data_IF_370723183623
#
_entry.id   IF_370723183623
#
_cell.length_a   1.000
_cell.length_b   1.000
_cell.length_c   1.000
_cell.angle_alpha   90.00
_cell.angle_beta   90.00
_cell.angle_gamma   90.00
#
_symmetry.space_group_name_H-M   'P 1'
#
loop_
_entity.id
_entity.type
_entity.pdbx_description
1 polymer ?
#
# COMPACT_ATOMS: atom_id res chain seq x y z
N UNK A 1 -4.05 -16.16 -8.05
CA UNK A 1 -3.26 -16.53 -6.70
C UNK A 1 -4.36 -16.72 -5.90
N UNK A 2 -5.45 -15.92 -5.57
CA UNK A 2 -6.92 -15.67 -5.11
C UNK A 2 -7.83 -17.01 -4.25
N UNK A 3 -7.81 -17.25 -6.42
CA UNK A 3 -8.55 -18.46 -6.28
C UNK A 3 -8.26 -19.95 -6.19
N UNK A 4 -6.90 -19.88 -6.16
CA UNK A 4 -5.79 -20.78 -5.41
C UNK A 4 -6.46 -20.67 -3.99
N UNK A 5 -5.45 -19.68 -3.48
CA UNK A 5 -5.75 -19.83 -1.63
C UNK A 5 -7.07 -19.95 -1.31
N UNK A 6 -8.29 -19.87 -2.03
CA UNK A 6 -9.95 -20.24 -2.04
C UNK A 6 -10.13 -21.69 -1.88
N UNK A 7 -9.79 -22.03 -3.19
CA UNK A 7 -9.62 -23.84 -3.80
C UNK A 7 -9.01 -24.55 -2.30
N UNK A 8 -7.73 -23.93 -1.50
CA UNK A 8 -7.21 -24.64 -0.60
C UNK A 8 -8.24 -23.94 0.95
N UNK A 9 -9.09 -23.61 0.79
CA UNK A 9 -9.89 -23.50 2.00
C UNK A 9 -10.46 -22.11 2.45
N UNK A 10 -9.28 -20.90 2.17
CA UNK A 10 -9.23 -19.68 2.46
C UNK A 10 -10.79 -18.96 2.15
N UNK A 11 -11.55 -18.59 3.12
CA UNK A 11 -12.71 -17.77 2.69
C UNK A 11 -12.21 -16.42 3.20
N UNK A 12 -11.22 -15.16 3.62
CA UNK A 12 -10.86 -14.34 3.94
C UNK A 12 -9.64 -14.20 3.70
N UNK A 13 -8.76 -13.10 2.50
CA UNK A 13 -8.06 -13.36 1.93
C UNK A 13 -7.63 -11.56 1.90
N UNK A 14 -6.12 -11.41 2.86
CA UNK A 14 -5.96 -10.07 3.20
C UNK A 14 -4.65 -10.05 2.07
N UNK A 15 -4.80 -9.09 1.52
CA UNK A 15 -3.34 -8.79 0.79
C UNK A 15 -3.23 -7.10 1.17
N UNK A 16 -1.75 -7.23 1.49
CA UNK A 16 -1.02 -6.31 2.60
C UNK A 16 0.03 -5.80 1.47
N UNK A 17 -0.39 -3.86 1.37
CA UNK A 17 -0.14 -3.84 -0.23
C UNK A 17 1.37 -3.09 0.60
N UNK A 18 2.73 -3.72 -0.16
CA UNK A 18 4.21 -3.32 0.38
C UNK A 18 4.73 -2.47 -0.54
N UNK A 19 4.17 -1.73 -1.85
CA UNK A 19 4.44 -1.13 -2.60
C UNK A 19 3.59 0.31 -3.48
N UNK A 20 4.02 1.44 -3.53
CA UNK A 20 3.20 2.73 -3.75
C UNK A 20 2.71 2.60 -5.31
N UNK A 21 3.05 1.92 -6.10
CA UNK A 21 2.55 1.54 -7.56
C UNK A 21 1.26 0.91 -7.36
N UNK A 22 1.14 0.27 -6.62
CA UNK A 22 0.27 -0.75 -6.24
C UNK A 22 -1.14 -0.12 -5.73
N UNK A 23 -1.17 0.78 -5.53
CA UNK A 23 -2.03 1.96 -4.99
C UNK A 23 -3.26 1.60 -5.60
N UNK A 24 -3.19 2.53 -6.90
CA UNK A 24 -4.85 2.51 -7.75
C UNK A 24 -4.96 0.29 -7.76
N UNK A 25 -3.65 -0.09 -8.59
CA UNK A 25 -4.19 -1.64 -8.89
C UNK A 25 -5.48 -2.20 -7.89
N UNK A 26 -4.42 -1.98 -7.05
CA UNK A 26 -5.13 -2.99 -5.48
C UNK A 26 -6.60 -3.00 -5.44
N UNK A 27 -6.98 -1.57 -5.11
CA UNK A 27 -8.74 -1.36 -4.99
C UNK A 27 -9.28 -1.71 -6.13
N UNK A 28 -9.03 -1.39 -7.34
CA UNK A 28 -9.47 -2.13 -8.95
C UNK A 28 -9.81 -3.68 -8.41
N UNK A 29 -8.92 -4.30 -8.59
CA UNK A 29 -8.63 -5.52 -8.83
C UNK A 29 -9.59 -5.91 -7.45
N UNK A 30 -9.43 -5.62 -6.44
CA UNK A 30 -10.77 -6.36 -5.49
C UNK A 30 -12.06 -5.85 -6.12
N UNK A 31 -12.44 -4.61 -6.78
CA UNK A 31 -13.65 -4.12 -7.15
C UNK A 31 -14.16 -6.01 -8.50
N UNK A 32 -12.69 -6.40 -9.38
CA UNK A 32 -12.45 -7.02 -10.34
C UNK A 32 -13.24 -8.10 -9.36
N UNK A 33 -13.50 -8.80 -8.39
CA UNK A 33 -13.48 -9.93 -7.76
C UNK A 33 -15.25 -10.03 -7.70
N UNK A 34 -16.11 -8.89 -7.92
CA UNK A 34 -17.47 -8.55 -8.17
C UNK A 34 -17.93 -9.38 -9.97
N UNK A 35 -16.75 -9.34 -10.30
CA UNK A 35 -17.15 -10.24 -12.28
C UNK A 35 -17.85 -11.29 -11.95
N UNK A 36 -18.38 -12.10 -11.24
CA UNK A 36 -18.64 -13.62 -10.70
C UNK A 36 -18.82 -13.91 -9.63
N UNK A 37 -19.78 -14.75 -8.73
CA UNK A 37 -19.95 -15.20 -7.45
C UNK A 37 -18.78 -16.16 -7.40
N UNK A 38 -18.20 -15.34 -6.30
CA UNK A 38 -16.92 -15.90 -5.11
C UNK A 38 -17.73 -16.43 -3.80
N UNK A 39 -16.78 -17.72 -3.28
CA UNK A 39 -17.47 -18.15 -1.88
C UNK A 39 -16.61 -17.46 -0.79
N UNK A 40 -15.23 -16.07 -0.88
CA UNK A 40 -14.69 -16.09 -0.51
C UNK A 40 -14.44 -14.76 -0.73
N UNK A 41 -13.84 -13.85 0.17
CA UNK A 41 -13.53 -12.02 -0.06
C UNK A 41 -12.16 -11.82 0.10
N UNK A 42 -12.04 -10.93 -0.58
CA UNK A 42 -10.61 -10.29 -1.08
C UNK A 42 -10.23 -8.56 -0.04
N UNK A 43 -9.21 -8.20 1.07
CA UNK A 43 -9.40 -7.30 1.76
C UNK A 43 -7.85 -6.62 1.21
N UNK A 44 -8.23 -5.42 0.63
CA UNK A 44 -6.62 -4.90 0.62
C UNK A 44 -6.39 -3.90 1.84
N UNK A 45 -5.12 -4.17 2.42
CA UNK A 45 -4.40 -2.85 3.53
C UNK A 45 -3.65 -2.35 2.43
N UNK A 46 -3.87 -0.81 2.06
CA UNK A 46 -3.08 -0.18 1.30
C UNK A 46 -2.00 0.03 2.22
N UNK A 47 -1.14 0.63 1.48
CA UNK A 47 0.20 1.30 2.14
C UNK A 47 -0.66 2.55 3.08
N UNK A 48 -0.20 2.74 4.61
CA UNK A 48 -0.43 3.69 5.53
C UNK A 48 0.56 3.98 5.92
N UNK A 49 0.64 5.80 5.96
CA UNK A 49 1.41 6.27 6.27
C UNK A 49 1.54 6.44 8.12
N UNK A 50 2.39 6.74 8.93
CA UNK A 50 2.26 7.10 10.08
C UNK A 50 1.59 8.51 10.19
N UNK A 51 1.29 8.71 11.43
CA UNK A 51 1.01 10.27 11.38
C UNK A 51 1.88 11.04 11.16
N UNK A 52 1.78 12.69 10.39
CA UNK A 52 2.67 13.20 10.83
C UNK A 52 3.29 14.14 12.12
N UNK A 53 2.71 13.92 13.29
CA UNK A 53 2.52 14.12 14.47
C UNK A 53 3.03 13.19 15.27
N UNK A 54 3.75 11.96 14.59
CA UNK A 54 4.75 10.89 14.92
C UNK A 54 5.80 11.43 15.74
N UNK A 55 6.77 10.60 16.47
CA UNK A 55 7.91 11.01 17.26
C UNK A 55 8.67 9.27 17.08
N UNK A 56 9.62 9.34 16.49
CA UNK A 56 10.43 10.84 16.22
C UNK A 56 9.20 11.38 14.42
N UNK A 57 9.31 12.59 13.75
CA UNK A 57 8.55 13.19 13.10
C UNK A 57 9.30 12.79 12.11
N UNK A 58 8.67 12.66 10.51
CA UNK A 58 9.21 12.26 9.85
C UNK A 58 9.14 13.72 9.04
N UNK A 59 10.66 14.26 8.42
CA UNK A 59 11.83 15.32 8.10
C UNK A 59 11.00 15.14 6.49
N UNK A 60 11.43 14.01 6.14
CA UNK A 60 11.67 14.11 4.67
C UNK A 60 9.91 14.74 3.91
N UNK A 61 9.97 15.37 3.27
CA UNK A 61 8.46 16.10 2.39
C UNK A 61 8.08 15.33 0.94
N UNK A 62 9.39 14.54 0.27
CA UNK A 62 9.07 14.14 -0.56
C UNK A 62 9.04 12.17 -0.69
N UNK A 63 10.13 11.57 0.40
CA UNK A 63 9.69 10.25 0.77
C UNK A 63 8.80 9.04 -0.22
N UNK A 64 9.30 8.87 -1.18
CA UNK A 64 8.20 8.02 -1.86
C UNK A 64 9.62 6.94 -2.32
N UNK A 65 10.44 6.55 -2.32
CA UNK A 65 11.09 5.62 -3.45
C UNK A 65 13.04 5.54 -2.89
N UNK A 66 13.43 4.91 -1.48
CA UNK A 66 15.10 5.25 -1.00
C UNK A 66 14.73 6.17 -0.15
N UNK A 67 13.74 6.57 -0.10
CA UNK A 67 13.52 8.17 1.46
C UNK A 67 13.87 7.36 2.31
N UNK A 68 13.65 8.43 3.32
CA UNK A 68 13.75 8.39 4.76
C UNK A 68 12.75 7.36 5.50
N UNK A 69 11.58 7.18 4.95
CA UNK A 69 11.28 6.19 5.62
C UNK A 69 11.54 4.42 5.06
N UNK A 70 11.44 4.58 4.36
CA UNK A 70 11.66 3.00 3.48
C UNK A 70 13.55 2.84 3.65
N UNK A 71 14.55 3.53 3.85
CA UNK A 71 15.89 3.26 4.31
C UNK A 71 16.01 3.31 6.03
N UNK A 72 14.69 3.97 6.72
CA UNK A 72 15.00 3.54 8.40
C UNK A 72 14.37 2.04 8.03
N UNK A 73 13.48 1.75 7.69
CA UNK A 73 12.89 0.02 7.91
C UNK A 73 14.03 -0.76 7.26
N UNK A 74 14.73 -0.19 6.01
CA UNK A 74 16.10 -1.18 6.05
C UNK A 74 16.99 -1.32 7.14
N UNK A 75 17.60 -0.01 7.88
CA UNK A 75 18.37 -0.20 8.60
C UNK A 75 18.26 -0.97 9.83
N UNK A 76 16.43 -1.18 10.17
CA UNK A 76 15.98 -2.25 11.16
C UNK A 76 16.32 -3.93 10.59
N UNK A 77 15.41 -3.90 9.52
CA UNK A 77 15.29 -5.09 8.63
C UNK A 77 16.85 -5.67 8.27
N UNK A 78 17.36 -5.30 7.44
CA UNK A 78 18.68 -5.54 7.15
C UNK A 78 19.47 -4.50 6.66
N UNK A 79 20.59 -3.94 7.97
CA UNK A 79 21.45 -3.08 7.62
C UNK A 79 22.86 -3.50 6.91
N UNK A 80 23.06 -4.48 7.09
CA UNK A 80 23.92 -4.89 6.40
C UNK A 80 23.97 -4.47 4.61
N UNK A 81 22.77 -4.37 4.27
CA UNK A 81 22.75 -4.32 2.96
C UNK A 81 22.50 -2.42 2.80
N UNK A 82 22.47 -1.52 3.78
CA UNK A 82 22.50 -0.06 3.69
C UNK A 82 23.53 0.79 3.63
N UNK A 83 24.09 1.24 2.65
CA UNK A 83 25.22 1.87 2.85
C UNK A 83 25.09 3.61 2.88
N UNK A 84 24.92 3.94 4.35
CA UNK A 84 24.69 5.02 4.64
C UNK A 84 25.61 6.25 4.42
N UNK A 85 27.15 6.23 4.29
CA UNK A 85 28.04 6.47 3.38
C UNK A 85 27.59 6.93 1.96
N UNK A 86 26.78 6.25 1.48
CA UNK A 86 26.36 6.39 -0.37
C UNK A 86 25.29 7.62 -0.01
N UNK A 87 24.51 7.78 0.97
CA UNK A 87 23.28 8.17 0.90
C UNK A 87 23.43 9.48 0.05
N UNK A 88 24.24 10.18 0.04
CA UNK A 88 24.34 11.83 -0.37
C UNK A 88 25.13 12.00 -1.54
N UNK A 89 25.34 10.51 -2.52
CA UNK A 89 26.14 10.32 -3.81
C UNK A 89 25.16 10.70 -4.99
N UNK A 90 23.69 10.32 -4.73
CA UNK A 90 22.66 10.45 -5.40
C UNK A 90 21.47 11.49 -5.03
N UNK A 91 21.16 12.37 -5.57
CA UNK A 91 19.66 13.00 -5.53
C UNK A 91 18.58 12.10 -5.88
N UNK A 92 17.37 12.41 -5.00
CA UNK A 92 16.03 11.91 -5.17
C UNK A 92 15.09 13.17 -5.24
N UNK A 93 16.29 14.37 -5.81
CA UNK A 93 14.79 15.72 -5.73
C UNK A 93 13.94 15.31 -6.85
N UNK A 94 12.99 15.90 -6.89
CA UNK A 94 12.23 15.91 -8.12
C UNK A 94 12.44 16.64 -9.23
N UNK A 95 12.94 16.39 -10.47
CA UNK A 95 13.55 16.99 -11.81
C UNK A 95 12.23 17.62 -12.45
N UNK A 96 11.24 17.83 -11.72
CA UNK A 96 9.94 18.38 -12.51
C UNK A 96 9.85 18.78 -14.13
N UNK A 97 10.05 17.40 -14.77
CA UNK A 97 10.06 17.55 -16.12
C UNK A 97 9.38 17.73 -16.72
N UNK A 98 8.00 17.01 -16.25
CA UNK A 98 6.60 16.89 -17.02
C UNK A 98 6.02 18.52 -16.57
N UNK A 99 5.18 19.23 -18.26
CA UNK A 99 4.97 20.59 -18.15
C UNK A 99 3.49 20.34 -18.27
N UNK A 100 2.83 19.53 -17.41
CA UNK A 100 1.16 19.06 -17.74
C UNK A 100 0.30 19.68 -16.10
N UNK A 101 -0.60 19.76 -16.10
CA UNK A 101 -1.36 20.12 -15.37
C UNK A 101 -1.57 19.03 -14.58
N UNK A 102 -1.49 19.06 -12.83
CA UNK A 102 -1.40 17.70 -11.45
C UNK A 102 -2.34 16.90 -12.10
N UNK A 103 -3.66 17.78 -12.42
CA UNK A 103 -4.49 16.32 -12.62
C UNK A 103 -4.40 15.36 -13.61
N UNK A 104 -3.41 15.64 -14.62
CA UNK A 104 -2.97 14.79 -15.72
C UNK A 104 -2.48 14.09 -14.98
N UNK A 105 -2.64 12.75 -15.03
CA UNK A 105 -1.71 11.07 -14.96
C UNK A 105 -0.96 10.80 -16.60
N UNK A 106 -0.06 10.49 -16.83
CA UNK A 106 1.00 9.68 -17.64
C UNK A 106 1.56 8.96 -17.36
N UNK A 107 1.82 7.88 -17.80
CA UNK A 107 2.76 6.90 -17.51
C UNK A 107 4.35 6.74 -17.30
N UNK A 108 4.63 8.00 -18.24
CA UNK A 108 6.10 8.47 -18.05
C UNK A 108 6.47 9.43 -16.59
N UNK A 109 5.24 9.27 -16.15
CA UNK A 109 5.58 10.75 -14.82
C UNK A 109 6.71 10.03 -14.11
N UNK A 110 6.65 9.09 -13.43
CA UNK A 110 7.74 8.92 -12.17
C UNK A 110 9.07 8.89 -13.09
N UNK A 111 9.50 8.81 -14.18
CA UNK A 111 10.78 9.09 -14.99
C UNK A 111 11.09 10.17 -15.59
N UNK A 112 9.96 11.09 -15.66
CA UNK A 112 10.24 12.24 -15.54
C UNK A 112 10.24 12.96 -14.36
N UNK A 113 9.89 13.10 -13.23
CA UNK A 113 10.25 13.23 -12.10
C UNK A 113 11.84 12.69 -11.33
N UNK A 114 11.64 11.32 -11.30
CA UNK A 114 12.87 10.65 -10.40
C UNK A 114 13.66 9.87 -11.82
N UNK A 115 14.69 10.43 -12.50
CA UNK A 115 14.37 9.23 -13.62
C UNK A 115 15.90 8.37 -12.72
N UNK A 116 16.38 8.51 -11.73
CA UNK A 116 17.51 7.38 -11.57
C UNK A 116 16.59 6.61 -10.34
N UNK A 117 15.26 6.50 -10.28
CA UNK A 117 14.46 5.94 -9.69
C UNK A 117 14.34 6.00 -8.17
N UNK A 118 15.33 7.13 -7.45
CA UNK A 118 15.54 7.65 -5.90
C UNK A 118 14.18 8.45 -5.63
N UNK A 119 13.15 8.69 -4.87
CA UNK A 119 12.94 9.80 -4.33
C UNK A 119 12.87 10.28 -2.97
N UNK A 120 13.29 10.70 -2.58
CA UNK A 120 12.87 11.34 -1.02
C UNK A 120 15.06 11.82 -0.64
N UNK A 121 15.03 11.45 0.69
CA UNK A 121 16.49 11.98 1.36
C UNK A 121 16.51 10.73 2.30
N UNK A 122 17.31 9.37 1.77
CA UNK A 122 17.50 8.59 2.73
C UNK A 122 18.66 8.92 3.64
N UNK A 123 19.05 9.84 3.47
CA UNK A 123 20.51 10.32 4.33
C UNK A 123 19.47 10.83 5.84
N UNK A 124 18.42 11.08 5.81
CA UNK A 124 17.55 11.51 6.94
C UNK A 124 17.09 10.45 7.74
N UNK A 125 17.18 9.10 7.32
CA UNK A 125 16.88 7.91 8.13
C UNK A 125 17.20 7.57 9.12
N UNK A 126 16.94 7.39 10.12
CA UNK A 126 17.03 6.64 11.37
C UNK A 126 16.60 5.32 12.21
N UNK A 127 17.62 5.09 12.62
CA UNK A 127 17.43 3.46 13.46
C UNK A 127 15.48 3.66 14.35
N UNK A 128 16.14 4.99 15.12
CA UNK A 128 14.63 5.08 15.78
C UNK A 128 13.60 5.25 14.62
N UNK A 129 13.41 5.88 13.93
CA UNK A 129 12.14 6.01 12.77
C UNK A 129 11.85 4.63 12.09
N UNK A 130 12.60 4.31 12.09
CA UNK A 130 12.61 2.87 11.23
C UNK A 130 11.87 1.63 12.19
N UNK A 131 12.37 1.82 13.40
CA UNK A 131 11.51 0.78 14.61
C UNK A 131 10.08 1.80 14.99
N UNK A 132 10.17 2.77 15.18
CA UNK A 132 8.93 3.36 15.03
C UNK A 132 7.57 3.11 13.96
N UNK A 133 7.70 3.37 12.86
CA UNK A 133 7.29 2.77 11.73
C UNK A 133 6.99 1.26 11.70
N UNK A 134 8.18 0.40 11.99
CA UNK A 134 7.83 -1.10 11.89
C UNK A 134 6.47 -1.47 13.05
N UNK A 135 6.91 -0.86 14.28
CA UNK A 135 6.05 -1.74 15.30
C UNK A 135 4.64 -0.63 15.16
N UNK A 136 4.41 0.44 14.55
CA UNK A 136 3.20 0.81 14.22
C UNK A 136 2.27 0.13 13.39
N UNK A 137 2.99 -0.34 12.59
CA UNK A 137 2.78 -0.97 10.92
C UNK A 137 2.24 -2.87 11.68
N UNK A 138 3.11 -3.16 12.15
CA UNK A 138 2.44 -4.46 12.80
C UNK A 138 1.73 -4.18 13.75
N UNK A 139 1.47 -3.27 14.39
CA UNK A 139 -0.11 -2.85 15.29
C UNK A 139 -1.58 -2.55 14.77
N UNK A 140 -0.94 -2.14 13.26
CA UNK A 140 -1.90 -1.79 12.20
C UNK A 140 -2.25 -3.26 11.53
N UNK A 141 -1.51 -4.28 10.75
CA UNK A 141 -1.90 -5.58 10.59
C UNK A 141 -2.26 -6.37 11.47
N UNK A 142 -1.98 -6.32 12.41
CA UNK A 142 -2.86 -7.27 13.73
C UNK A 142 -4.27 -6.78 14.23
N UNK A 143 -4.37 -5.54 14.13
CA UNK A 143 -5.55 -4.82 14.32
C UNK A 143 -6.50 -5.62 13.18
N UNK A 144 -6.30 -5.55 11.78
CA UNK A 144 -7.05 -5.46 10.75
C UNK A 144 -7.10 -7.02 10.33
N UNK A 145 -6.06 -7.82 10.58
CA UNK A 145 -6.52 -9.23 10.95
C UNK A 145 -7.47 -9.46 11.91
N UNK A 146 -7.19 -9.11 12.67
CA UNK A 146 -8.50 -9.31 14.05
C UNK A 146 -9.86 -9.22 13.39
N UNK A 147 -9.71 -7.93 12.97
CA UNK A 147 -11.31 -7.24 12.27
C UNK A 147 -11.78 -8.07 10.80
N UNK A 148 -10.72 -8.70 10.13
CA UNK A 148 -11.21 -9.69 8.93
C UNK A 148 -11.67 -11.31 9.88
N UNK A 149 -11.06 -11.31 10.56
CA UNK A 149 -11.14 -12.66 11.37
C UNK A 149 -12.55 -12.54 11.95
N UNK A 150 -13.09 -11.24 12.79
CA UNK A 150 -14.61 -11.52 13.38
C UNK A 150 -15.25 -10.97 12.20
N UNK A 151 -14.82 -10.36 11.07
CA UNK A 151 -16.12 -10.30 9.76
C UNK A 151 -16.90 -11.31 9.46
N UNK A 152 -18.33 -11.07 9.67
CA UNK A 152 -19.30 -11.87 9.27
C UNK A 152 -20.41 -11.64 8.09
N UNK A 153 -20.10 -9.91 7.62
CA UNK A 153 -21.16 -9.72 7.11
C UNK A 153 -20.27 -9.54 5.33
N UNK A 154 -18.69 -9.23 5.06
CA UNK A 154 -18.53 -8.91 3.68
C UNK A 154 -19.29 -10.28 3.03
N UNK A 155 -18.79 -11.72 3.55
CA UNK A 155 -19.22 -12.79 2.35
C UNK A 155 -21.05 -12.75 2.10
N UNK A 156 -21.64 -12.25 2.99
CA UNK A 156 -23.18 -12.25 3.17
C UNK A 156 -23.25 -11.15 2.49
N UNK A 157 -23.33 -10.07 2.56
CA UNK A 157 -23.20 -8.87 1.57
C UNK A 157 -22.66 -8.79 -0.24
N UNK A 158 -21.67 -9.65 -0.39
CA UNK A 158 -21.55 -9.93 -1.31
C UNK A 158 -22.36 -11.19 -2.45
N UNK A 159 -23.04 -12.05 -1.60
CA UNK A 159 -23.84 -12.82 -2.30
C UNK A 159 -25.33 -11.66 -2.69
N UNK A 160 -25.47 -11.18 -1.69
CA UNK A 160 -26.77 -10.24 -1.46
C UNK A 160 -26.52 -9.53 -3.09
N UNK A 161 -25.06 -8.90 -2.80
CA UNK A 161 -25.31 -8.42 -4.61
C UNK A 161 -25.51 -8.78 -5.64
N UNK A 162 -25.05 -10.01 -5.73
CA UNK A 162 -25.34 -11.05 -6.86
C UNK A 162 -26.57 -11.55 -7.26
N UNK A 163 -27.59 -11.94 -6.02
CA UNK A 163 -28.88 -12.15 -6.04
C UNK A 163 -29.28 -10.59 -6.53
N UNK A 164 -29.03 -9.28 -5.80
CA UNK A 164 -30.03 -7.92 -6.39
C UNK A 164 -29.58 -7.95 -7.87
N UNK A 165 -28.31 -8.39 -8.25
CA UNK A 165 -27.82 -7.73 -9.43
C UNK A 165 -28.62 -9.18 -10.36
N UNK A 166 -29.21 -9.81 -10.47
CA UNK A 166 -29.86 -10.50 -11.04
C UNK A 166 -31.82 -10.50 -11.31
N UNK A 167 -31.98 -9.71 -10.55
CA UNK A 167 -33.38 -8.92 -10.42
C UNK A 167 -32.81 -7.32 -9.97
N UNK A 168 -32.37 -6.69 -11.19
CA UNK A 168 -32.25 -5.59 -11.13
C UNK A 168 -33.22 -4.08 -10.88
N UNK A 169 -34.58 -4.63 -11.16
CA UNK A 169 -35.75 -3.72 -11.42
C UNK A 169 -36.40 -4.49 -10.04
N UNK A 170 -36.36 -5.34 -8.86
CA UNK A 170 -36.37 -5.19 -7.56
C UNK A 170 -35.97 -4.63 -6.71
N UNK A 171 -34.61 -4.40 -7.50
CA UNK A 171 -34.02 -3.94 -6.13
C UNK A 171 -34.34 -2.98 -4.96
N UNK A 172 -34.34 -2.71 -3.78
CA UNK A 172 -34.94 -1.71 -2.84
C UNK A 172 -33.66 -1.46 -1.86
N UNK A 173 -33.92 -0.16 -1.66
CA UNK A 173 -33.01 0.32 -0.58
C UNK A 173 -33.17 -0.96 0.88
#
# INVERSE_FOLDING_TARGET
TTDEMARNGCKKIIIVNGHGGNEDLLPYFAQTQLEKPRDYVVYILPIVDPPVTSNPPKTDPVDLHGGESETAKMLIARRDLVHMDRARSESGADQARLKLPDELYTAIWWYARFPNHYSGDGALATVERGKYEMDEFEKLIVRCIRAVKADQTSLQLQKEFFEKANHPLDTRP
#
